data_IF_545971547595
#
_entry.id   IF_545971547595
#
_cell.length_a   1.000
_cell.length_b   1.000
_cell.length_c   1.000
_cell.angle_alpha   90.00
_cell.angle_beta   90.00
_cell.angle_gamma   90.00
#
_symmetry.space_group_name_H-M   'P 1'
#
loop_
_entity.id
_entity.type
_entity.pdbx_description
1 polymer ?
#
# COMPACT_ATOMS: atom_id res chain seq x y z
N UNK A 1 -3.48 -16.51 17.31
CA UNK A 1 -2.33 -16.11 17.61
C UNK A 1 -2.26 -14.72 18.06
N UNK A 2 -1.19 -14.86 18.78
CA UNK A 2 -0.89 -13.33 19.35
C UNK A 2 0.54 -13.16 19.31
N UNK A 3 0.97 -11.96 18.62
CA UNK A 3 2.47 -11.22 18.25
C UNK A 3 2.88 -9.83 18.94
N UNK A 4 3.68 -9.89 20.10
CA UNK A 4 3.98 -8.49 20.59
C UNK A 4 5.33 -8.60 20.62
N UNK A 5 6.19 -7.09 20.53
CA UNK A 5 7.39 -6.40 20.68
C UNK A 5 7.94 -7.41 22.48
N UNK A 6 7.16 -7.44 23.43
CA UNK A 6 8.04 -7.77 23.86
C UNK A 6 7.30 -9.37 24.58
N UNK A 7 6.80 -9.92 23.52
CA UNK A 7 7.01 -11.43 23.74
C UNK A 7 7.77 -12.28 23.51
N UNK A 8 7.80 -14.22 23.55
CA UNK A 8 8.88 -14.61 23.75
C UNK A 8 8.32 -15.61 22.64
N UNK A 9 9.46 -16.75 21.71
CA UNK A 9 9.52 -17.26 20.83
C UNK A 9 9.84 -18.53 21.21
N UNK A 10 10.27 -19.24 22.70
CA UNK A 10 10.61 -20.30 23.30
C UNK A 10 9.37 -21.41 23.07
N UNK A 11 10.03 -22.07 21.91
CA UNK A 11 8.96 -23.35 21.50
C UNK A 11 8.95 -23.88 22.59
N UNK A 12 9.43 -24.43 23.39
CA UNK A 12 8.98 -25.63 24.86
C UNK A 12 8.00 -25.61 25.20
N UNK A 13 7.22 -23.89 25.43
CA UNK A 13 6.31 -23.52 26.18
C UNK A 13 5.54 -22.51 25.54
N UNK A 14 5.62 -21.95 24.76
CA UNK A 14 4.90 -21.20 24.23
C UNK A 14 4.25 -21.17 22.83
N UNK A 15 3.18 -21.28 22.71
CA UNK A 15 2.08 -21.88 21.60
C UNK A 15 1.63 -20.42 20.79
N UNK A 16 2.11 -19.45 21.18
CA UNK A 16 1.32 -17.86 20.82
C UNK A 16 -0.37 -18.39 20.53
N UNK A 17 -1.05 -19.05 21.42
CA UNK A 17 -2.75 -18.47 21.67
C UNK A 17 -2.98 -17.83 22.96
N UNK A 18 -2.46 -17.50 23.75
CA UNK A 18 -2.60 -16.70 25.01
C UNK A 18 -2.03 -15.18 24.57
N UNK A 19 -2.59 -14.30 24.92
CA UNK A 19 -2.46 -12.87 25.05
C UNK A 19 -1.69 -12.50 26.08
N UNK A 20 -2.00 -13.29 27.06
CA UNK A 20 -0.81 -12.84 27.95
C UNK A 20 0.72 -13.54 27.90
N UNK A 21 0.94 -14.18 26.94
CA UNK A 21 1.84 -15.08 26.37
C UNK A 21 2.18 -14.86 25.04
N UNK A 22 2.60 -13.85 24.10
CA UNK A 22 2.56 -13.54 22.72
C UNK A 22 3.64 -14.14 22.62
N UNK A 23 3.84 -14.60 21.32
CA UNK A 23 5.32 -14.67 20.38
C UNK A 23 5.69 -13.37 20.41
N UNK A 24 7.35 -13.54 20.44
CA UNK A 24 7.95 -12.25 20.31
C UNK A 24 7.68 -11.86 18.45
N UNK A 25 8.01 -13.16 17.48
CA UNK A 25 7.87 -12.53 16.73
C UNK A 25 6.47 -13.16 15.33
N UNK A 26 6.63 -12.60 14.29
CA UNK A 26 5.87 -12.83 13.53
C UNK A 26 5.82 -14.40 12.96
N UNK A 27 6.74 -14.66 12.52
CA UNK A 27 7.56 -15.98 11.96
C UNK A 27 7.04 -17.18 13.10
N UNK A 28 7.80 -17.45 14.17
CA UNK A 28 7.02 -18.06 15.60
C UNK A 28 5.71 -18.42 15.32
N UNK A 29 4.55 -16.91 15.13
CA UNK A 29 3.86 -17.43 15.23
C UNK A 29 3.26 -17.86 14.04
N UNK A 30 3.17 -17.98 12.77
CA UNK A 30 3.14 -18.69 11.43
C UNK A 30 3.66 -20.05 11.79
N UNK A 31 4.60 -20.25 12.50
CA UNK A 31 5.31 -21.53 12.36
C UNK A 31 4.31 -22.68 13.73
N UNK A 32 3.98 -21.20 14.72
CA UNK A 32 2.87 -22.23 15.54
C UNK A 32 1.45 -22.80 14.97
N UNK A 33 1.51 -21.30 13.96
CA UNK A 33 -0.13 -21.45 13.13
C UNK A 33 -0.20 -23.23 12.27
N UNK A 34 1.21 -23.15 10.98
CA UNK A 34 1.07 -24.81 10.48
C UNK A 34 1.14 -25.74 11.72
N UNK A 35 0.90 -25.78 12.71
CA UNK A 35 0.73 -27.05 13.46
C UNK A 35 -0.81 -27.25 13.81
N UNK A 36 -1.19 -26.37 13.83
CA UNK A 36 -2.88 -26.56 13.77
C UNK A 36 -3.67 -27.09 12.41
N UNK A 37 -3.11 -26.91 11.43
CA UNK A 37 -3.73 -27.64 10.23
C UNK A 37 -5.24 -26.59 10.13
N UNK A 38 -5.27 -25.79 10.57
CA UNK A 38 -6.33 -24.96 10.42
C UNK A 38 -5.80 -23.00 9.78
N UNK A 39 -7.37 -22.56 8.99
CA UNK A 39 -7.05 -21.40 8.89
C UNK A 39 -7.08 -19.94 10.33
N UNK A 40 -5.53 -19.91 10.27
CA UNK A 40 -5.30 -19.06 11.81
C UNK A 40 -4.99 -17.78 11.68
N UNK A 41 -5.46 -16.62 12.73
CA UNK A 41 -5.62 -15.32 12.96
C UNK A 41 -4.57 -15.26 13.52
N UNK A 42 -3.40 -14.54 13.04
CA UNK A 42 -2.30 -14.21 13.51
C UNK A 42 -2.71 -12.26 14.18
N UNK A 43 -2.35 -11.74 15.37
CA UNK A 43 -3.13 -10.64 15.56
C UNK A 43 -1.61 -10.08 16.21
N UNK A 44 -1.24 -8.99 15.50
CA UNK A 44 0.15 -8.46 16.11
C UNK A 44 -0.15 -6.83 16.64
N UNK A 45 0.21 -6.89 17.97
CA UNK A 45 0.29 -5.36 18.94
C UNK A 45 0.92 -4.58 17.93
N UNK A 46 0.19 -3.10 18.32
CA UNK A 46 1.09 -2.31 18.36
C UNK A 46 2.35 -2.12 18.42
N UNK A 47 3.58 -1.83 17.46
CA UNK A 47 4.97 -2.01 17.63
C UNK A 47 5.90 -1.99 16.81
N UNK A 48 7.37 -1.58 16.66
CA UNK A 48 7.69 -1.52 15.61
C UNK A 48 8.93 -2.92 15.31
N UNK A 49 8.48 -3.98 15.05
CA UNK A 49 8.95 -5.08 14.93
C UNK A 49 10.15 -5.11 13.88
N UNK A 50 11.58 -5.44 14.27
CA UNK A 50 12.66 -5.20 13.35
C UNK A 50 13.49 -6.33 13.35
N UNK A 51 13.99 -6.48 12.39
CA UNK A 51 14.77 -7.87 12.19
C UNK A 51 15.96 -7.62 12.06
N UNK A 52 17.09 -7.80 13.20
CA UNK A 52 18.69 -7.71 13.09
C UNK A 52 19.59 -8.64 12.53
N UNK A 53 18.66 -9.86 12.56
CA UNK A 53 19.34 -11.09 12.49
C UNK A 53 19.19 -12.07 11.59
N UNK A 54 18.77 -12.11 10.34
CA UNK A 54 19.31 -12.63 9.43
C UNK A 54 18.29 -13.97 9.08
N UNK A 55 16.98 -13.81 9.05
CA UNK A 55 15.79 -14.08 8.32
C UNK A 55 15.76 -13.76 7.27
N UNK A 56 15.69 -14.67 6.15
CA UNK A 56 15.05 -14.37 4.60
C UNK A 56 13.48 -13.13 4.83
N UNK A 57 12.72 -13.45 5.22
CA UNK A 57 11.89 -12.64 5.52
C UNK A 57 10.88 -12.42 7.07
N UNK A 58 10.58 -11.72 7.34
CA UNK A 58 9.79 -11.52 8.87
C UNK A 58 8.72 -12.49 8.74
N UNK A 59 7.66 -13.11 7.96
CA UNK A 59 6.92 -13.87 7.55
C UNK A 59 7.04 -15.03 6.28
N UNK A 60 7.12 -16.12 6.51
CA UNK A 60 7.75 -16.52 5.44
C UNK A 60 6.35 -17.78 5.44
N UNK A 61 5.15 -17.82 4.28
CA UNK A 61 4.62 -18.76 4.31
C UNK A 61 4.42 -20.12 3.10
N UNK A 62 4.79 -21.14 4.19
CA UNK A 62 4.77 -22.23 2.91
C UNK A 62 3.62 -22.55 2.47
N UNK A 63 3.84 -23.26 1.24
CA UNK A 63 2.15 -24.27 0.96
C UNK A 63 2.05 -24.54 2.15
N UNK A 64 0.48 -24.92 1.59
CA UNK A 64 -0.33 -25.46 2.37
C UNK A 64 -0.81 -24.68 3.42
N UNK A 65 0.26 -23.52 4.22
CA UNK A 65 -1.24 -22.93 5.04
C UNK A 65 -1.54 -21.76 4.72
N UNK A 66 -2.13 -21.43 5.47
CA UNK A 66 -3.45 -19.93 5.03
C UNK A 66 -3.66 -19.38 6.61
N UNK A 67 -3.02 -18.23 6.70
CA UNK A 67 -2.75 -16.99 7.91
C UNK A 67 -3.53 -16.42 7.13
N UNK A 68 -3.88 -15.52 8.51
CA UNK A 68 -4.51 -14.21 8.24
C UNK A 68 -3.90 -13.20 9.66
N UNK A 69 -3.27 -12.19 8.78
CA UNK A 69 -2.01 -11.78 9.72
C UNK A 69 -2.82 -10.03 10.05
N UNK A 70 -3.11 -9.75 11.11
CA UNK A 70 -3.73 -8.54 11.78
C UNK A 70 -3.06 -7.39 12.56
N UNK A 71 -2.22 -6.60 11.89
CA UNK A 71 -1.95 -5.46 12.47
C UNK A 71 -2.96 -4.44 13.77
N UNK A 72 -2.38 -3.90 14.89
CA UNK A 72 -3.71 -2.92 15.11
C UNK A 72 -3.67 -1.50 14.84
N UNK A 73 -2.87 -1.07 13.81
CA UNK A 73 -2.91 0.11 12.28
C UNK A 73 -2.28 -0.16 11.77
N UNK A 74 -2.39 0.61 10.75
CA UNK A 74 -0.89 0.55 9.15
C UNK A 74 0.27 1.42 9.80
N UNK A 75 -0.19 2.91 10.50
CA UNK A 75 0.93 3.44 11.28
C UNK A 75 1.58 3.01 12.84
N UNK A 76 0.94 2.38 13.49
CA UNK A 76 1.29 1.57 14.95
C UNK A 76 1.58 -0.06 14.80
N UNK A 77 1.80 -0.82 13.60
CA UNK A 77 1.93 -2.19 13.57
C UNK A 77 3.55 -1.75 12.21
N UNK A 78 4.55 -2.08 12.70
CA UNK A 78 5.79 -1.85 11.83
C UNK A 78 6.82 -3.06 11.80
N UNK A 79 6.63 -3.92 10.46
CA UNK A 79 7.67 -4.61 9.81
C UNK A 79 8.47 -4.19 9.49
N UNK A 80 9.96 -3.21 10.07
CA UNK A 80 11.14 -2.93 9.50
C UNK A 80 12.10 -3.71 9.35
N UNK A 81 12.96 -3.84 8.43
CA UNK A 81 14.29 -3.99 8.26
C UNK A 81 15.45 -3.17 7.85
N UNK A 82 15.74 -2.82 8.87
CA UNK A 82 16.86 -1.74 8.89
C UNK A 82 17.87 -2.38 8.50
N UNK A 83 18.66 -1.62 7.40
CA UNK A 83 19.95 -1.49 7.61
C UNK A 83 21.08 -3.00 7.51
N UNK A 84 20.10 -4.15 7.01
CA UNK A 84 20.54 -5.46 6.42
C UNK A 84 20.26 -6.06 4.95
N UNK A 85 21.56 -6.42 4.28
CA UNK A 85 21.61 -6.46 2.85
C UNK A 85 20.84 -7.91 2.56
N UNK A 86 19.47 -8.81 3.43
CA UNK A 86 19.14 -9.75 3.62
C UNK A 86 18.13 -10.02 3.91
N UNK A 87 17.27 -8.69 4.82
CA UNK A 87 15.94 -8.38 5.01
C UNK A 87 14.89 -8.45 4.49
N UNK A 88 13.55 -9.57 4.27
CA UNK A 88 12.13 -8.72 3.61
C UNK A 88 11.01 -8.78 4.58
N UNK A 89 10.08 -8.35 3.87
CA UNK A 89 9.02 -8.11 4.08
C UNK A 89 8.22 -9.43 5.07
N UNK A 90 7.72 -10.01 3.56
CA UNK A 90 6.70 -11.21 3.40
C UNK A 90 7.58 -11.91 2.38
N UNK A 91 7.25 -13.38 2.73
CA UNK A 91 7.01 -14.36 1.07
C UNK A 91 5.90 -14.88 1.53
N UNK A 92 5.33 -15.31 0.53
CA UNK A 92 4.52 -16.18 0.03
C UNK A 92 4.74 -17.05 -1.16
N UNK A 93 4.71 -18.41 -0.40
CA UNK A 93 4.64 -19.73 -1.34
C UNK A 93 3.83 -20.18 -1.96
N UNK A 94 3.88 -20.44 -3.68
CA UNK A 94 3.07 -21.56 -4.14
C UNK A 94 2.11 -22.26 -3.18
N UNK A 95 1.09 -21.98 -3.50
CA UNK A 95 -0.23 -23.08 -2.85
C UNK A 95 -0.41 -22.89 -1.63
N UNK A 96 -0.02 -21.27 -0.85
CA UNK A 96 0.02 -20.83 0.45
C UNK A 96 -1.62 -19.62 -0.08
N UNK A 97 -2.09 -19.42 1.19
CA UNK A 97 -3.32 -18.12 1.21
C UNK A 97 -2.84 -17.70 2.57
N UNK A 98 -2.56 -16.28 2.02
CA UNK A 98 -2.34 -15.00 2.95
C UNK A 98 -3.47 -13.94 2.67
N UNK A 99 -4.22 -13.06 4.11
CA UNK A 99 -4.14 -12.06 3.81
C UNK A 99 -3.19 -11.13 5.45
N UNK A 100 -3.48 -10.02 4.58
CA UNK A 100 -2.49 -8.91 5.94
C UNK A 100 -3.04 -7.41 5.60
N UNK A 101 -3.52 -6.89 7.09
CA UNK A 101 -4.30 -5.98 7.21
C UNK A 101 -3.67 -5.10 8.29
N UNK A 102 -4.15 -3.67 8.27
CA UNK A 102 -3.76 -2.17 9.25
C UNK A 102 -2.26 -2.87 9.54
N UNK A 103 -1.00 -2.86 8.57
CA UNK A 103 -0.02 -2.96 9.09
C UNK A 103 1.09 -2.35 7.85
N UNK A 104 2.17 -1.64 8.38
CA UNK A 104 3.30 -1.32 7.86
C UNK A 104 4.06 -1.98 7.27
N UNK A 105 5.13 -2.57 6.28
CA UNK A 105 6.44 -3.31 6.02
C UNK A 105 7.00 -2.34 5.11
N UNK A 106 7.97 -1.99 5.60
CA UNK A 106 9.24 -1.07 5.08
C UNK A 106 10.57 -1.69 5.39
N UNK A 107 11.72 -0.68 4.66
CA UNK A 107 13.26 -0.64 4.41
C UNK A 107 13.32 -2.12 3.93
N UNK A 108 12.79 -2.92 3.36
CA UNK A 108 13.21 -4.39 2.99
C UNK A 108 14.76 -3.92 1.99
N UNK A 109 15.22 -4.80 1.98
CA UNK A 109 16.59 -4.50 1.64
C UNK A 109 17.01 -6.25 1.35
N UNK A 110 17.79 -6.43 0.14
CA UNK A 110 18.62 -7.81 -0.19
C UNK A 110 19.04 -7.38 -1.18
N UNK A 111 20.53 -7.76 -0.97
CA UNK A 111 21.25 -7.43 -1.82
C UNK A 111 21.68 -8.69 -2.72
N UNK A 112 21.23 -9.76 -2.83
CA UNK A 112 21.33 -11.07 -3.50
C UNK A 112 20.76 -10.88 -5.15
N UNK A 113 21.06 -11.88 -5.93
CA UNK A 113 20.94 -10.93 -7.20
C UNK A 113 19.28 -11.37 -7.54
N UNK A 114 18.66 -12.30 -6.37
CA UNK A 114 17.14 -13.01 -7.33
C UNK A 114 16.61 -12.60 -5.57
N UNK A 115 16.64 -10.83 -5.65
CA UNK A 115 15.99 -10.74 -4.62
C UNK A 115 14.45 -9.80 -4.51
N UNK A 116 13.94 -10.25 -5.65
CA UNK A 116 12.74 -10.38 -6.31
C UNK A 116 11.62 -9.55 -4.81
N UNK A 117 11.20 -8.34 -4.97
CA UNK A 117 9.99 -8.42 -3.90
C UNK A 117 10.38 -8.10 -2.41
N UNK A 118 11.40 -7.49 -2.44
CA UNK A 118 12.52 -7.07 -0.84
C UNK A 118 11.24 -6.65 0.31
N UNK A 119 10.01 -5.61 -0.77
CA UNK A 119 9.29 -5.78 0.88
C UNK A 119 7.88 -6.81 0.93
N UNK A 120 7.45 -7.15 -0.44
CA UNK A 120 6.71 -8.49 -0.72
C UNK A 120 7.16 -9.86 -1.71
N UNK A 121 7.43 -10.75 -1.51
CA UNK A 121 7.32 -11.53 -2.49
C UNK A 121 6.18 -13.02 -2.89
N UNK A 122 5.37 -12.45 -3.43
CA UNK A 122 4.32 -13.20 -3.78
C UNK A 122 4.19 -14.04 -5.08
N UNK A 123 4.22 -15.65 -4.53
CA UNK A 123 4.59 -16.39 -5.52
C UNK A 123 3.02 -17.73 -5.16
N UNK A 124 2.38 -16.98 -4.28
CA UNK A 124 0.92 -17.53 -3.81
C UNK A 124 -0.23 -16.80 -4.02
N UNK A 125 -0.81 -16.71 -3.13
CA UNK A 125 -2.94 -15.76 -3.20
C UNK A 125 -2.42 -15.28 -1.59
N UNK A 126 -2.13 -13.93 -2.31
CA UNK A 126 -2.19 -13.16 -1.17
C UNK A 126 -3.48 -11.62 -1.30
N UNK A 127 -3.81 -11.27 -0.23
CA UNK A 127 -4.72 -10.22 0.09
C UNK A 127 -4.36 -8.64 0.96
N UNK A 128 -3.99 -7.88 0.52
CA UNK A 128 -3.55 -6.99 1.49
C UNK A 128 -4.50 -6.03 1.59
N UNK A 129 -4.87 -5.39 2.43
CA UNK A 129 -5.65 -4.41 2.99
C UNK A 129 -5.73 -3.74 4.12
N UNK A 130 -5.71 -2.33 3.88
CA UNK A 130 -5.11 -0.69 5.04
C UNK A 130 -3.85 -1.33 5.04
N UNK A 131 -2.73 -1.40 4.33
CA UNK A 131 -1.81 -1.64 4.21
C UNK A 131 -0.34 -0.45 3.54
N UNK A 132 0.73 -0.78 4.34
CA UNK A 132 1.54 0.65 3.49
C UNK A 132 2.93 -0.21 3.10
N UNK A 133 3.16 -0.38 1.77
CA UNK A 133 4.68 -1.14 1.60
C UNK A 133 5.32 0.23 0.88
N UNK A 134 6.30 0.42 1.81
CA UNK A 134 7.44 1.80 1.61
C UNK A 134 8.72 1.63 1.82
N UNK A 135 9.38 2.46 1.04
CA UNK A 135 11.01 2.30 0.98
C UNK A 135 11.61 0.77 1.22
N UNK A 136 11.54 0.07 0.36
CA UNK A 136 11.63 -1.32 0.35
C UNK A 136 13.07 -1.49 -1.02
N UNK A 137 13.94 -1.98 -1.17
CA UNK A 137 14.70 -1.67 -2.24
C UNK A 137 15.73 -2.96 -2.35
N UNK A 138 15.30 -3.11 -3.98
CA UNK A 138 16.10 -4.43 -4.19
C UNK A 138 17.42 -3.88 -4.69
N UNK A 139 18.45 -4.77 -4.26
CA UNK A 139 19.53 -4.14 -5.22
C UNK A 139 20.00 -4.67 -7.02
N UNK A 140 19.41 -5.74 -6.93
CA UNK A 140 19.54 -5.98 -8.77
C UNK A 140 18.19 -6.98 -8.95
N UNK A 141 17.16 -6.29 -8.97
CA UNK A 141 15.79 -7.73 -9.49
C UNK A 141 14.73 -6.61 -9.40
N UNK A 142 13.34 -7.09 -9.68
CA UNK A 142 12.32 -6.53 -9.47
C UNK A 142 11.15 -6.27 -8.45
N UNK A 143 10.47 -5.47 -8.81
CA UNK A 143 9.36 -5.33 -7.35
C UNK A 143 9.87 -4.79 -6.25
N UNK A 144 10.50 -3.55 -6.38
CA UNK A 144 10.94 -2.99 -5.03
C UNK A 144 10.06 -3.04 -3.78
N UNK A 145 8.91 -2.73 -3.86
CA UNK A 145 8.06 -2.75 -3.03
C UNK A 145 7.27 -4.23 -3.22
N UNK A 146 6.62 -5.19 -3.63
CA UNK A 146 6.17 -5.84 -4.59
C UNK A 146 6.85 -6.75 -5.40
N UNK A 147 7.03 -7.76 -5.42
CA UNK A 147 6.80 -8.36 -6.53
C UNK A 147 5.91 -9.99 -6.44
N UNK A 148 5.16 -10.15 -7.59
CA UNK A 148 3.80 -10.81 -7.42
C UNK A 148 4.04 -11.69 -9.11
N UNK A 149 4.77 -13.28 -8.61
CA UNK A 149 4.84 -14.10 -9.81
C UNK A 149 5.41 -15.19 -9.29
N UNK A 150 4.59 -16.53 -10.08
CA UNK A 150 4.97 -17.93 -10.17
C UNK A 150 5.97 -18.01 -11.26
N UNK A 151 7.12 -18.83 -10.61
CA UNK A 151 8.21 -18.92 -11.55
C UNK A 151 8.35 -20.16 -12.22
N UNK A 152 7.06 -21.31 -11.45
CA UNK A 152 7.13 -22.45 -12.22
C UNK A 152 5.70 -22.46 -13.46
N UNK A 153 6.13 -22.92 -14.62
CA UNK A 153 4.79 -22.94 -15.27
C UNK A 153 3.57 -23.85 -15.22
N UNK A 154 4.41 -24.69 -14.65
CA UNK A 154 3.27 -25.92 -13.89
C UNK A 154 2.69 -25.45 -12.88
N UNK A 155 2.82 -24.32 -12.00
CA UNK A 155 1.99 -24.09 -10.69
C UNK A 155 0.65 -22.93 -11.13
N UNK A 156 -0.28 -22.78 -11.02
CA UNK A 156 -0.81 -21.79 -10.82
C UNK A 156 -0.58 -20.41 -10.87
N UNK A 157 -0.74 -19.29 -11.72
CA UNK A 157 -0.43 -17.49 -11.67
C UNK A 157 -0.56 -17.21 -9.88
N UNK A 158 0.45 -16.54 -10.02
CA UNK A 158 0.64 -15.92 -8.31
C UNK A 158 -0.96 -14.81 -8.32
N UNK A 159 -1.68 -14.72 -7.30
CA UNK A 159 -2.82 -13.76 -7.55
C UNK A 159 -2.75 -12.98 -6.07
N UNK A 160 -2.89 -11.87 -6.20
CA UNK A 160 -2.59 -10.41 -5.44
C UNK A 160 -3.52 -9.74 -5.96
N UNK A 161 -4.55 -9.37 -4.65
CA UNK A 161 -5.43 -8.31 -4.30
C UNK A 161 -4.88 -7.31 -3.31
N UNK A 162 -5.44 -6.11 -3.47
CA UNK A 162 -4.80 -5.00 -2.80
C UNK A 162 -6.06 -4.13 -2.66
N UNK A 163 -5.89 -3.76 -1.32
CA UNK A 163 -7.39 -2.66 -1.27
C UNK A 163 -6.78 -1.70 -0.03
N UNK A 164 -7.27 0.05 -0.39
CA UNK A 164 -7.29 0.69 0.52
C UNK A 164 -5.64 1.14 1.27
N UNK A 165 -4.71 0.81 0.32
CA UNK A 165 -3.81 0.71 0.66
C UNK A 165 -2.69 1.18 -0.20
N UNK A 166 -1.49 1.78 0.08
CA UNK A 166 -0.26 2.56 -0.21
C UNK A 166 1.00 1.98 -0.62
N UNK A 167 1.70 1.95 -1.52
CA UNK A 167 2.76 1.60 -2.45
C UNK A 167 3.40 2.96 -2.65
N UNK A 168 4.05 3.10 -1.64
CA UNK A 168 5.25 4.52 -1.85
C UNK A 168 6.72 4.38 -1.77
N UNK A 169 7.61 5.24 -2.34
CA UNK A 169 8.90 5.31 -2.28
C UNK A 169 9.35 3.90 -2.54
N UNK A 170 9.28 3.30 -3.05
CA UNK A 170 9.86 1.92 -3.05
C UNK A 170 10.95 2.07 -4.57
N UNK A 171 11.96 1.42 -4.04
CA UNK A 171 12.67 0.94 -5.19
C UNK A 171 12.90 -0.35 -5.63
N UNK A 172 13.41 -0.67 -7.18
CA UNK A 172 13.75 -1.79 -7.93
C UNK A 172 15.03 -1.04 -8.57
N UNK A 173 15.96 -1.62 -8.63
CA UNK A 173 17.12 -2.12 -9.62
C UNK A 173 16.46 -2.23 -11.06
N UNK A 174 15.77 -3.10 -11.09
CA UNK A 174 15.35 -3.75 -12.58
C UNK A 174 13.96 -2.86 -12.66
N UNK A 175 12.73 -3.89 -12.85
CA UNK A 175 11.46 -3.10 -13.07
C UNK A 175 10.44 -3.27 -12.17
N UNK A 176 9.39 -2.25 -12.21
CA UNK A 176 8.56 -1.86 -11.14
C UNK A 176 8.80 -1.59 -9.78
N UNK A 177 9.21 -0.56 -9.60
CA UNK A 177 9.64 -0.16 -8.47
C UNK A 177 8.77 -0.28 -7.31
N UNK A 178 7.43 0.21 -7.55
CA UNK A 178 6.37 -0.37 -6.34
C UNK A 178 6.42 -1.16 -6.70
N UNK A 179 5.72 -2.55 -7.89
CA UNK A 179 4.78 -3.45 -8.16
C UNK A 179 5.34 -4.17 -9.59
N UNK A 180 6.50 -5.28 -9.10
CA UNK A 180 6.04 -6.31 -10.62
C UNK A 180 5.30 -7.19 -10.75
N UNK A 181 4.17 -7.36 -11.86
CA UNK A 181 3.53 -8.56 -11.86
C UNK A 181 3.79 -9.40 -13.19
N UNK A 182 4.82 -10.50 -12.21
CA UNK A 182 5.29 -11.10 -13.60
C UNK A 182 6.65 -10.96 -13.70
N UNK A 183 7.19 -11.84 -14.58
CA UNK A 183 8.94 -11.00 -15.16
C UNK A 183 9.60 -12.06 -14.09
N UNK A 184 10.90 -11.23 -13.54
CA UNK A 184 12.00 -11.89 -12.47
C UNK A 184 13.18 -12.37 -13.27
N UNK A 185 14.14 -13.02 -12.78
CA UNK A 185 15.29 -13.23 -13.23
C UNK A 185 15.42 -14.28 -14.83
N UNK A 186 14.23 -14.90 -14.96
CA UNK A 186 14.28 -15.92 -16.04
C UNK A 186 13.05 -15.71 -17.06
N UNK A 187 12.26 -14.56 -16.38
CA UNK A 187 11.32 -13.86 -17.68
C UNK A 187 10.39 -14.94 -17.39
N UNK A 188 10.23 -15.37 -17.14
CA UNK A 188 8.59 -16.70 -16.70
C UNK A 188 7.62 -16.83 -15.92
N UNK A 189 7.90 -15.85 -14.95
CA UNK A 189 7.13 -15.43 -14.04
C UNK A 189 5.79 -14.75 -14.15
N UNK A 190 4.65 -15.00 -13.72
CA UNK A 190 3.52 -14.66 -14.48
C UNK A 190 2.46 -14.44 -13.22
N UNK A 191 1.86 -13.44 -13.22
CA UNK A 191 1.20 -12.88 -11.69
C UNK A 191 -0.57 -12.35 -12.14
N UNK A 192 -1.06 -12.60 -11.61
CA UNK A 192 -2.13 -11.74 -11.06
C UNK A 192 -2.41 -10.55 -10.14
N UNK A 193 -2.62 -9.49 -10.66
CA UNK A 193 -2.85 -8.28 -9.76
C UNK A 193 -4.26 -7.61 -9.77
N UNK A 194 -4.76 -7.41 -8.43
CA UNK A 194 -6.04 -6.56 -8.66
C UNK A 194 -5.78 -5.43 -7.81
N UNK A 195 -6.11 -4.10 -7.91
CA UNK A 195 -6.27 -2.80 -7.15
C UNK A 195 -7.06 -2.51 -6.78
N UNK A 196 -7.64 -2.03 -5.40
CA UNK A 196 -9.13 -1.24 -5.42
C UNK A 196 -8.67 -0.02 -4.49
N UNK A 197 -8.92 1.05 -4.66
CA UNK A 197 -9.10 2.38 -3.82
C UNK A 197 -7.55 2.47 -3.32
N UNK A 198 -6.64 2.19 -4.16
CA UNK A 198 -4.60 2.31 -3.35
C UNK A 198 -4.27 3.58 -4.04
N UNK A 199 -3.16 3.55 -3.72
CA UNK A 199 -2.00 5.02 -3.80
C UNK A 199 -1.08 4.16 -4.42
N UNK A 200 -0.25 4.36 -5.47
CA UNK A 200 1.05 3.99 -6.06
C UNK A 200 1.86 5.25 -6.33
N UNK A 201 2.80 5.98 -4.99
CA UNK A 201 3.39 7.25 -4.94
C UNK A 201 4.76 6.86 -5.33
N UNK A 202 5.88 7.98 -5.61
CA UNK A 202 6.91 8.18 -5.55
C UNK A 202 7.77 6.68 -5.89
N UNK A 203 7.78 5.84 -6.04
CA UNK A 203 8.26 4.52 -6.68
C UNK A 203 9.41 4.86 -7.90
N UNK A 204 10.41 4.14 -7.63
CA UNK A 204 11.44 4.33 -8.78
C UNK A 204 11.97 3.01 -9.71
N UNK A 205 11.92 2.68 -10.23
CA UNK A 205 12.86 1.64 -11.45
C UNK A 205 14.00 2.19 -11.63
N UNK A 206 15.39 1.71 -11.42
CA UNK A 206 16.43 1.73 -11.59
C UNK A 206 16.69 1.21 -12.92
N UNK A 207 17.90 1.21 -13.60
CA UNK A 207 18.55 0.13 -14.50
C UNK A 207 19.23 -0.80 -13.73
N UNK A 208 19.37 -1.87 -14.01
CA UNK A 208 19.91 -3.49 -13.80
C UNK A 208 21.02 -3.56 -14.35
N UNK A 209 21.67 -5.03 -13.90
CA UNK A 209 23.05 -5.07 -14.78
C UNK A 209 22.76 -5.55 -16.55
N UNK A 210 21.45 -5.92 -16.73
CA UNK A 210 21.15 -5.76 -18.46
C UNK A 210 20.66 -5.36 -19.09
N UNK A 211 21.21 -4.19 -18.33
CA UNK A 211 20.12 -2.84 -19.13
C UNK A 211 18.24 -2.35 -19.09
N UNK A 212 17.76 -3.11 -18.50
CA UNK A 212 16.50 -3.34 -18.69
C UNK A 212 15.70 -2.45 -17.06
N UNK A 213 14.85 -1.23 -17.74
CA UNK A 213 14.42 -0.27 -16.80
C UNK A 213 13.46 0.40 -17.09
N UNK A 214 12.37 -0.20 -16.59
CA UNK A 214 10.66 0.10 -16.67
C UNK A 214 9.60 -0.05 -15.94
N UNK A 215 8.75 0.59 -16.02
CA UNK A 215 7.77 0.67 -14.76
C UNK A 215 7.97 0.93 -13.46
N UNK A 216 7.85 2.47 -13.05
CA UNK A 216 8.59 3.28 -11.79
C UNK A 216 7.81 2.97 -10.61
N UNK A 217 6.39 3.23 -11.01
CA UNK A 217 4.95 2.09 -10.37
C UNK A 217 4.65 1.13 -10.37
N UNK A 218 4.12 0.35 -11.86
CA UNK A 218 3.93 -0.49 -11.85
C UNK A 218 4.70 -1.58 -13.09
N UNK A 219 5.04 -2.38 -13.05
CA UNK A 219 5.44 -3.23 -14.17
C UNK A 219 4.27 -4.28 -14.41
N UNK A 220 3.97 -4.62 -15.95
CA UNK A 220 3.05 -5.43 -16.15
C UNK A 220 3.64 -6.48 -16.92
N UNK A 221 4.14 -7.87 -16.77
CA UNK A 221 5.10 -8.38 -17.82
C UNK A 221 4.12 -9.36 -18.38
N UNK A 222 4.55 -9.88 -19.50
CA UNK A 222 3.79 -10.81 -20.39
C UNK A 222 3.68 -11.89 -19.89
N UNK A 223 2.06 -12.08 -20.63
CA UNK A 223 1.15 -13.68 -20.00
C UNK A 223 0.76 -12.87 -18.56
N UNK A 224 1.06 -12.00 -17.73
CA UNK A 224 0.61 -11.49 -16.95
C UNK A 224 -0.54 -10.89 -16.91
N UNK A 225 -1.83 -11.00 -15.83
CA UNK A 225 -2.48 -9.86 -15.67
C UNK A 225 -2.93 -8.95 -14.71
N UNK A 226 -3.29 -7.49 -15.04
CA UNK A 226 -3.73 -6.40 -14.34
C UNK A 226 -4.97 -5.62 -14.36
N UNK A 227 -5.60 -5.44 -13.03
CA UNK A 227 -7.09 -4.82 -13.30
C UNK A 227 -6.42 -3.57 -11.90
N UNK A 228 -6.86 -2.53 -12.16
CA UNK A 228 -7.22 -1.44 -11.37
C UNK A 228 -8.27 -0.62 -11.38
N UNK A 229 -9.06 -0.36 -10.37
CA UNK A 229 -10.21 0.15 -10.10
C UNK A 229 -9.92 1.24 -8.67
N UNK A 230 -10.42 2.23 -8.91
CA UNK A 230 -10.24 3.76 -8.22
C UNK A 230 -8.67 3.89 -7.53
N UNK A 231 -7.56 4.11 -8.62
CA UNK A 231 -6.70 3.53 -8.34
C UNK A 231 -6.09 5.36 -8.49
N UNK A 232 -4.75 5.39 -7.82
CA UNK A 232 -4.03 6.83 -8.11
C UNK A 232 -2.69 6.31 -8.17
N UNK A 233 -1.55 6.82 -9.67
CA UNK A 233 -0.56 6.11 -9.81
C UNK A 233 0.03 7.82 -10.02
N UNK A 234 0.56 8.22 -9.17
CA UNK A 234 1.60 9.11 -9.36
C UNK A 234 3.05 9.60 -8.81
N UNK A 235 3.71 10.39 -9.46
CA UNK A 235 5.12 10.98 -8.79
C UNK A 235 5.96 9.39 -8.95
N UNK A 236 5.63 8.46 -9.85
CA UNK A 236 6.54 7.29 -9.69
C UNK A 236 7.74 7.54 -10.60
N UNK A 237 8.57 7.19 -10.29
CA UNK A 237 9.82 7.58 -12.03
C UNK A 237 10.53 5.85 -12.19
N UNK A 238 10.22 5.95 -13.68
CA UNK A 238 11.66 5.17 -14.43
C UNK A 238 12.89 5.68 -14.76
N UNK A 239 13.97 5.70 -14.01
CA UNK A 239 15.51 6.17 -13.95
C UNK A 239 16.07 5.47 -15.15
N UNK A 240 15.73 5.04 -16.64
CA UNK A 240 16.59 4.83 -17.18
C UNK A 240 17.65 5.33 -17.65
N UNK A 241 18.93 5.50 -16.95
CA UNK A 241 19.98 6.89 -17.90
C UNK A 241 20.34 6.35 -18.98
N UNK A 242 20.98 4.91 -19.42
CA UNK A 242 21.06 3.92 -20.58
C UNK A 242 20.59 4.20 -21.90
N UNK A 243 18.86 4.90 -21.57
CA UNK A 243 18.80 5.62 -23.14
C UNK A 243 18.26 4.31 -24.26
N UNK A 244 18.80 2.96 -24.04
CA UNK A 244 17.88 1.68 -24.53
C UNK A 244 16.80 1.00 -24.56
N UNK A 245 15.69 1.69 -23.60
CA UNK A 245 14.15 0.98 -23.16
C UNK A 245 13.79 2.03 -22.66
N UNK A 246 12.38 2.51 -23.40
CA UNK A 246 11.47 3.22 -22.97
C UNK A 246 10.96 2.61 -22.20
N UNK A 247 10.66 3.86 -20.89
CA UNK A 247 10.10 3.14 -19.32
C UNK A 247 8.66 3.71 -19.17
N UNK A 248 7.79 3.19 -18.93
CA UNK A 248 6.77 3.55 -18.03
C UNK A 248 6.76 4.47 -17.07
N UNK A 249 7.00 5.55 -16.50
CA UNK A 249 7.40 6.08 -15.14
C UNK A 249 6.45 5.58 -14.14
N UNK A 250 5.15 5.82 -14.65
CA UNK A 250 3.91 5.43 -13.90
C UNK A 250 3.77 3.88 -14.10
N UNK A 251 3.10 3.35 -15.25
CA UNK A 251 3.38 1.96 -15.70
C UNK A 251 3.88 1.70 -16.97
N UNK A 252 4.64 0.79 -17.25
CA UNK A 252 4.88 -0.17 -17.59
C UNK A 252 4.17 -1.11 -18.46
N UNK A 253 3.28 -1.59 -19.52
CA UNK A 253 2.62 -2.99 -19.79
C UNK A 253 3.59 -3.75 -21.04
N UNK A 254 4.31 -4.53 -20.58
CA UNK A 254 4.77 -5.13 -21.88
C UNK A 254 4.29 -6.12 -22.15
N UNK A 255 3.34 -6.28 -23.08
CA UNK A 255 2.58 -7.15 -23.08
C UNK A 255 1.29 -8.04 -22.63
N UNK A 256 1.48 -7.78 -21.36
CA UNK A 256 0.33 -8.12 -20.54
C UNK A 256 -0.88 -7.58 -20.95
N UNK A 257 -2.10 -8.21 -19.94
CA UNK A 257 -3.45 -7.72 -20.12
C UNK A 257 -3.07 -6.59 -19.14
N UNK A 258 -3.68 -5.35 -19.09
CA UNK A 258 -4.08 -4.16 -18.23
C UNK A 258 -5.37 -3.49 -18.54
N UNK A 259 -6.61 -3.59 -17.24
CA UNK A 259 -7.26 -2.83 -17.51
C UNK A 259 -7.40 -2.18 -16.18
N UNK A 260 -7.96 -1.11 -16.65
CA UNK A 260 -8.13 0.33 -15.60
C UNK A 260 -9.97 0.61 -15.76
N UNK A 261 -10.21 1.37 -14.56
CA UNK A 261 -11.34 1.78 -14.29
C UNK A 261 -11.47 2.89 -13.33
N UNK A 262 -11.89 4.29 -13.43
CA UNK A 262 -11.93 4.89 -12.94
C UNK A 262 -10.63 5.54 -11.97
N UNK A 263 -9.74 5.21 -12.30
CA UNK A 263 -8.67 5.52 -12.65
C UNK A 263 -7.18 6.71 -13.22
N UNK A 264 -6.33 7.03 -12.04
CA UNK A 264 -5.76 8.31 -12.22
C UNK A 264 -4.43 8.15 -12.21
N UNK A 265 -3.91 8.04 -13.57
CA UNK A 265 -2.13 7.93 -13.73
C UNK A 265 -1.98 9.84 -14.17
N UNK A 266 -1.10 10.01 -13.21
CA UNK A 266 -0.05 11.06 -13.37
C UNK A 266 1.02 11.79 -12.54
N UNK A 267 1.51 12.37 -13.09
CA UNK A 267 2.71 13.15 -12.36
C UNK A 267 4.00 12.47 -12.42
N UNK A 268 3.81 11.03 -13.40
CA UNK A 268 5.04 10.19 -13.02
C UNK A 268 6.19 10.68 -14.22
N UNK A 269 7.13 10.28 -13.94
CA UNK A 269 7.99 10.89 -15.29
C UNK A 269 9.09 9.24 -15.43
N UNK A 270 9.29 9.41 -16.89
CA UNK A 270 10.73 9.05 -17.92
C UNK A 270 11.75 9.43 -17.74
N UNK A 271 12.74 8.90 -17.17
CA UNK A 271 14.06 10.29 -17.34
C UNK A 271 15.35 9.74 -18.65
N UNK A 272 14.40 8.83 -19.34
CA UNK A 272 14.92 8.35 -20.77
C UNK A 272 14.42 9.31 -21.94
N UNK A 273 14.99 9.09 -22.88
CA UNK A 273 14.36 10.47 -23.90
C UNK A 273 13.10 10.17 -24.78
N UNK A 274 12.49 9.26 -24.21
CA UNK A 274 11.23 8.72 -24.75
C UNK A 274 10.36 9.55 -24.33
N UNK A 275 10.46 10.12 -22.80
CA UNK A 275 9.25 10.58 -22.31
C UNK A 275 7.71 10.03 -22.00
N UNK A 276 7.79 9.13 -21.83
CA UNK A 276 6.76 8.12 -21.55
C UNK A 276 6.72 8.22 -20.25
N UNK A 277 6.12 9.41 -19.54
CA UNK A 277 5.98 9.79 -18.22
C UNK A 277 5.36 8.90 -17.25
N UNK A 278 3.96 8.99 -17.50
CA UNK A 278 3.18 8.03 -17.18
C UNK A 278 2.25 6.80 -17.21
N UNK A 279 2.65 6.54 -18.57
CA UNK A 279 2.69 5.10 -19.40
C UNK A 279 3.18 4.51 -21.05
N UNK A 280 3.37 3.32 -20.79
CA UNK A 280 4.24 2.52 -21.99
C UNK A 280 3.56 1.23 -22.20
N UNK A 281 2.99 1.36 -23.09
CA UNK A 281 2.52 -0.27 -23.85
C UNK A 281 0.93 0.14 -24.71
N UNK A 282 0.04 -0.92 -24.22
CA UNK A 282 -1.55 -0.83 -24.55
C UNK A 282 -2.13 -1.07 -23.03
N UNK A 283 -3.06 0.29 -22.72
CA UNK A 283 -3.90 0.08 -21.49
C UNK A 283 -5.32 0.05 -22.13
N UNK A 284 -6.09 -0.73 -21.40
CA UNK A 284 -7.56 -0.95 -21.67
C UNK A 284 -8.43 -0.61 -20.56
N UNK A 285 -9.17 0.37 -20.91
CA UNK A 285 -10.25 1.49 -20.14
C UNK A 285 -11.18 0.66 -20.63
N UNK A 286 -12.04 -0.23 -19.64
CA UNK A 286 -13.25 -1.07 -19.77
C UNK A 286 -14.29 -0.31 -19.38
N UNK A 287 -14.17 1.22 -19.10
CA UNK A 287 -15.75 1.62 -18.87
C UNK A 287 -15.89 3.35 -19.53
N UNK A 288 -14.00 3.65 -19.52
CA UNK A 288 -14.01 5.22 -19.69
C UNK A 288 -13.55 5.82 -18.30
N UNK A 289 -14.02 7.17 -18.30
CA UNK A 289 -13.96 7.76 -16.90
C UNK A 289 -12.22 7.18 -16.07
N UNK A 290 -11.36 7.17 -16.79
CA UNK A 290 -9.95 7.40 -16.83
C UNK A 290 -9.44 8.87 -16.84
N UNK A 291 -7.95 8.99 -16.08
CA UNK A 291 -7.33 10.39 -16.03
C UNK A 291 -6.07 10.18 -16.38
N UNK A 292 -5.64 9.64 -17.79
CA UNK A 292 -4.28 9.81 -18.24
C UNK A 292 -3.17 11.22 -18.58
N UNK A 293 -2.81 11.92 -18.06
CA UNK A 293 -2.47 13.17 -18.10
C UNK A 293 -1.36 12.83 -19.37
N UNK A 294 -0.29 12.11 -18.91
CA UNK A 294 0.39 11.72 -21.02
C UNK A 294 0.81 10.72 -20.92
N UNK A 295 -0.25 10.49 -22.30
CA UNK A 295 -0.28 9.04 -22.76
C UNK A 295 0.75 8.79 -23.75
N UNK A 296 1.68 9.35 -24.01
CA UNK A 296 3.01 9.58 -24.95
C UNK A 296 3.87 8.02 -24.14
N UNK A 297 3.89 7.21 -25.06
CA UNK A 297 4.33 5.75 -25.21
C UNK A 297 3.22 4.99 -25.15
N UNK A 298 2.13 4.94 -24.87
CA UNK A 298 1.11 4.46 -24.56
C UNK A 298 -0.33 4.69 -25.33
N UNK A 299 -1.10 3.32 -25.67
CA UNK A 299 -2.14 3.20 -26.15
C UNK A 299 -3.65 3.01 -25.39
N UNK A 300 -4.59 3.79 -25.31
CA UNK A 300 -5.62 3.40 -24.65
C UNK A 300 -6.66 2.78 -25.77
N UNK A 301 -7.07 1.76 -25.55
CA UNK A 301 -7.98 0.82 -26.23
C UNK A 301 -9.20 -0.06 -25.35
N UNK A 302 -10.40 0.34 -26.03
CA UNK A 302 -11.42 -0.28 -25.34
C UNK A 302 -12.45 0.89 -25.56
N UNK A 303 -13.04 1.09 -24.47
CA UNK A 303 -14.03 2.58 -23.97
C UNK A 303 -13.14 3.43 -23.56
N UNK A 304 -13.18 5.12 -24.71
CA UNK A 304 -12.50 5.62 -24.03
C UNK A 304 -13.57 7.12 -24.07
N UNK A 305 -14.59 6.88 -24.13
CA UNK A 305 -15.06 7.72 -24.27
C UNK A 305 -15.53 8.15 -22.22
N UNK A 306 -15.84 9.20 -21.82
CA UNK A 306 -15.29 9.77 -20.39
C UNK A 306 -13.94 9.78 -20.05
N UNK A 307 -13.06 9.37 -20.30
CA UNK A 307 -11.52 9.45 -20.47
C UNK A 307 -11.05 10.58 -20.08
N UNK A 308 -10.20 11.37 -19.65
CA UNK A 308 -9.60 12.54 -19.52
C UNK A 308 -7.89 12.49 -19.92
N UNK A 309 -7.27 12.91 -20.71
CA UNK A 309 -5.93 12.86 -21.22
C UNK A 309 -5.46 14.07 -21.28
N UNK A 310 -4.33 14.62 -20.91
CA UNK A 310 -3.73 15.48 -21.81
C UNK A 310 -4.02 17.22 -20.50
N UNK A 311 -4.05 16.49 -19.52
CA UNK A 311 -4.44 17.56 -18.64
C UNK A 311 -3.93 16.92 -17.09
N UNK A 312 -3.04 17.95 -16.18
CA UNK A 312 -2.90 17.87 -14.64
C UNK A 312 -4.07 17.89 -13.89
N UNK A 313 -4.10 16.52 -13.32
CA UNK A 313 -5.39 16.65 -12.22
C UNK A 313 -5.34 17.44 -11.16
N UNK A 314 -4.02 18.38 -10.70
CA UNK A 314 -3.46 19.25 -9.83
C UNK A 314 -3.95 18.11 -8.24
N UNK A 315 -2.93 17.15 -7.92
CA UNK A 315 -3.27 16.54 -6.64
C UNK A 315 -2.27 17.14 -5.80
N UNK A 316 -2.60 16.90 -4.97
CA UNK A 316 -1.87 17.38 -3.40
C UNK A 316 -0.72 16.51 -2.82
N UNK A 317 0.05 16.78 -2.42
CA UNK A 317 1.35 15.69 -2.10
C UNK A 317 0.96 14.97 -1.28
N UNK A 318 1.69 13.38 -1.10
CA UNK A 318 0.96 12.51 -0.59
C UNK A 318 0.99 12.61 0.46
N UNK A 319 0.38 12.74 1.25
CA UNK A 319 -0.24 12.86 2.74
C UNK A 319 -0.87 11.97 3.71
N UNK A 320 -1.00 11.94 4.96
CA UNK A 320 -1.89 11.62 5.87
C UNK A 320 -3.51 12.48 5.86
N UNK A 321 -4.28 12.20 4.62
CA UNK A 321 -5.85 12.94 4.58
C UNK A 321 -6.78 12.22 5.44
N UNK A 322 -6.66 11.66 6.65
CA UNK A 322 -7.59 10.81 7.11
C UNK A 322 -8.02 9.93 7.35
N UNK A 323 -7.37 8.55 6.71
CA UNK A 323 -7.84 7.16 6.08
C UNK A 323 -6.53 6.67 7.14
N UNK A 324 -6.69 5.43 7.09
CA UNK A 324 -5.77 4.16 7.24
C UNK A 324 -4.84 3.96 7.20
N UNK A 325 -4.56 5.11 5.14
CA UNK A 325 -3.12 5.24 4.66
C UNK A 325 -3.11 6.35 3.47
N UNK A 326 -1.81 6.44 3.53
CA UNK A 326 -1.81 8.11 2.75
C UNK A 326 -2.50 8.02 1.57
N UNK A 327 -2.68 9.27 1.08
CA UNK A 327 -3.35 9.69 -0.18
C UNK A 327 -2.91 10.87 -0.85
N UNK A 328 -2.73 10.42 -2.08
CA UNK A 328 -3.28 12.13 -2.57
C UNK A 328 -4.41 12.68 -2.80
N UNK A 329 -4.27 13.88 -1.67
CA UNK A 329 -5.67 14.39 -1.92
C UNK A 329 -5.96 15.30 -3.70
N UNK A 330 -7.27 15.47 -3.69
CA UNK A 330 -7.42 16.54 -4.80
C UNK A 330 -7.94 17.63 -4.77
N UNK A 331 -7.57 18.58 -4.88
CA UNK A 331 -7.30 20.16 -5.26
C UNK A 331 -8.53 21.12 -5.78
N UNK A 332 -8.94 22.32 -5.43
CA UNK A 332 -10.00 22.63 -5.99
C UNK A 332 -10.17 22.69 -7.36
N UNK A 333 -8.88 22.59 -7.87
CA UNK A 333 -9.62 23.00 -9.37
C UNK A 333 -9.22 21.64 -10.25
N UNK A 334 -9.03 20.44 -9.71
CA UNK A 334 -8.94 18.94 -10.31
C UNK A 334 -10.03 18.51 -11.27
N UNK A 335 -9.54 18.08 -12.60
CA UNK A 335 -10.27 17.86 -13.51
C UNK A 335 -10.74 16.20 -13.26
N UNK A 336 -10.08 15.69 -11.86
CA UNK A 336 -10.91 14.69 -11.41
C UNK A 336 -12.13 14.42 -10.64
N UNK A 337 -12.31 16.00 -10.24
CA UNK A 337 -13.50 15.89 -9.48
C UNK A 337 -14.70 15.54 -10.30
N UNK A 338 -15.88 14.84 -9.70
CA UNK A 338 -17.17 14.52 -10.00
C UNK A 338 -17.13 14.00 -11.37
N UNK A 339 -15.82 13.57 -11.87
CA UNK A 339 -15.44 12.97 -13.28
C UNK A 339 -16.02 11.21 -13.59
N UNK A 340 -15.37 10.59 -12.62
CA UNK A 340 -15.79 8.73 -12.77
C UNK A 340 -16.98 9.07 -13.10
N UNK A 341 -17.07 7.13 -13.18
CA UNK A 341 -18.14 7.18 -14.16
C UNK A 341 -19.77 7.45 -13.20
N UNK A 342 -20.61 8.06 -13.66
CA UNK A 342 -22.07 8.25 -13.08
C UNK A 342 -23.00 7.35 -12.45
N UNK A 343 -22.68 6.04 -13.26
CA UNK A 343 -23.05 4.79 -13.05
C UNK A 343 -22.72 3.84 -11.72
N UNK A 344 -21.35 4.66 -11.17
CA UNK A 344 -21.07 4.40 -10.01
C UNK A 344 -19.78 4.01 -10.49
N UNK A 345 -18.99 3.90 -9.44
CA UNK A 345 -17.46 3.71 -9.30
C UNK A 345 -17.18 2.17 -8.75
N UNK A 346 -17.17 1.45 -9.80
CA UNK A 346 -17.18 -0.16 -9.07
C UNK A 346 -16.15 -0.67 -8.88
N UNK A 347 -16.19 -1.87 -8.04
CA UNK A 347 -15.60 -2.41 -7.54
C UNK A 347 -14.92 -3.65 -8.16
N UNK A 348 -14.00 -4.54 -8.00
CA UNK A 348 -13.68 -6.08 -8.70
C UNK A 348 -14.42 -6.92 -8.30
N UNK A 349 -15.64 -6.88 -7.93
CA UNK A 349 -17.04 -7.77 -7.43
C UNK A 349 -17.78 -7.08 -8.42
N UNK A 350 -18.19 -5.87 -9.02
CA UNK A 350 -19.02 -5.22 -9.90
C UNK A 350 -20.40 -4.34 -9.46
N UNK A 351 -19.69 -4.25 -8.00
CA UNK A 351 -20.37 -3.73 -6.87
C UNK A 351 -19.66 -1.85 -6.85
N UNK A 352 -21.03 -1.19 -6.81
CA UNK A 352 -20.51 0.44 -6.64
C UNK A 352 -19.91 0.65 -5.03
N UNK A 353 -18.56 1.48 -4.99
CA UNK A 353 -17.82 1.55 -3.65
C UNK A 353 -18.85 2.47 -2.62
N UNK A 354 -18.61 2.37 -1.69
CA UNK A 354 -19.69 3.30 -0.82
C UNK A 354 -18.44 4.00 -0.05
N UNK A 355 -16.96 3.79 -0.17
CA UNK A 355 -16.00 4.39 0.70
C UNK A 355 -14.98 4.68 -0.40
N UNK A 356 -13.66 5.55 -0.14
CA UNK A 356 -12.58 5.59 -0.45
C UNK A 356 -11.84 5.03 0.06
N UNK A 357 -10.27 5.10 -0.51
CA UNK A 357 -9.37 4.51 -0.12
C UNK A 357 -9.06 5.22 1.83
N UNK A 358 -10.04 6.13 2.56
CA UNK A 358 -9.94 6.52 3.54
C UNK A 358 -10.92 6.36 4.49
N UNK A 359 -11.95 5.51 3.86
CA UNK A 359 -12.96 5.17 4.49
C UNK A 359 -14.14 6.11 4.73
N UNK A 360 -13.85 7.33 3.65
CA UNK A 360 -14.94 8.26 3.52
C UNK A 360 -15.99 8.13 2.81
N UNK A 361 -16.91 8.33 2.37
CA UNK A 361 -18.48 7.93 1.57
C UNK A 361 -17.85 8.59 0.43
N UNK A 362 -18.53 7.56 -0.26
CA UNK A 362 -17.94 7.55 -1.87
C UNK A 362 -19.33 7.07 -2.62
N UNK A 363 -20.12 7.87 -3.66
CA UNK A 363 -20.06 8.78 -3.77
C UNK A 363 -19.98 10.33 -2.96
N UNK A 364 -19.58 11.61 -2.82
CA UNK A 364 -20.05 12.78 -1.90
C UNK A 364 -20.44 13.74 -3.05
N UNK A 365 -21.46 15.16 -2.75
CA UNK A 365 -21.31 16.15 -3.70
C UNK A 365 -20.03 17.14 -3.20
N UNK A 366 -19.35 16.94 -4.85
CA UNK A 366 -18.05 17.58 -4.93
C UNK A 366 -18.06 18.92 -4.59
N UNK A 367 -17.12 19.56 -5.25
CA UNK A 367 -16.85 20.99 -4.93
C UNK A 367 -17.77 21.72 -5.84
N UNK A 368 -18.31 21.32 -7.38
CA UNK A 368 -19.12 21.62 -7.97
C UNK A 368 -20.25 21.93 -7.87
N UNK A 369 -20.92 21.11 -6.86
CA UNK A 369 -22.17 21.37 -6.13
C UNK A 369 -23.46 20.62 -6.98
N UNK A 370 -23.11 19.97 -7.99
CA UNK A 370 -23.73 19.04 -8.77
C UNK A 370 -24.52 17.44 -7.67
N UNK A 371 -25.19 16.90 -8.83
CA UNK A 371 -25.35 15.87 -8.06
C UNK A 371 -24.04 15.02 -8.08
N UNK A 372 -24.02 13.98 -6.55
CA UNK A 372 -22.89 13.17 -6.20
C UNK A 372 -22.20 12.02 -7.43
N UNK A 373 -21.32 12.20 -7.69
CA UNK A 373 -20.25 11.75 -9.26
C UNK A 373 -19.07 11.47 -8.24
N UNK A 374 -18.69 10.25 -8.34
CA UNK A 374 -17.34 9.80 -7.63
C UNK A 374 -16.24 10.41 -8.43
N UNK A 375 -15.45 10.88 -8.01
CA UNK A 375 -13.99 11.26 -8.27
C UNK A 375 -13.38 9.93 -9.11
N UNK A 376 -12.57 10.44 -10.27
CA UNK A 376 -11.38 9.57 -10.51
C UNK A 376 -10.10 9.27 -9.83
N UNK A 377 -9.82 8.16 -9.29
CA UNK A 377 -8.41 7.71 -8.35
C UNK A 377 -9.25 7.30 -7.21
N UNK A 378 -8.14 7.42 -6.09
CA UNK A 378 -8.24 6.32 -4.83
C UNK A 378 -9.18 7.32 -3.83
N UNK A 379 -9.33 8.45 -4.21
CA UNK A 379 -9.45 9.82 -3.42
C UNK A 379 -11.04 10.27 -3.63
N UNK A 380 -11.55 10.72 -2.84
CA UNK A 380 -13.01 11.66 -2.96
C UNK A 380 -13.23 12.98 -2.08
N UNK A 381 -13.29 13.70 -2.94
CA UNK A 381 -13.29 15.23 -2.62
C UNK A 381 -14.40 15.76 -2.06
N UNK A 382 -14.80 16.35 -1.05
CA UNK A 382 -15.90 16.40 -0.43
C UNK A 382 -16.01 17.85 -0.27
N UNK A 383 -17.04 18.69 -0.89
CA UNK A 383 -17.24 19.94 -0.52
C UNK A 383 -16.91 20.70 0.85
N UNK A 384 -16.27 21.66 0.73
CA UNK A 384 -16.26 22.53 2.38
C UNK A 384 -14.63 21.82 3.48
N UNK A 385 -13.89 20.80 2.46
CA UNK A 385 -12.67 20.26 3.15
C UNK A 385 -11.74 20.30 2.15
N UNK A 386 -11.46 21.89 2.39
CA UNK A 386 -9.75 22.30 2.14
C UNK A 386 -8.79 21.47 2.25
N UNK A 387 -8.33 20.74 1.18
CA UNK A 387 -6.75 19.54 1.90
C UNK A 387 -5.70 20.63 2.05
N UNK A 388 -5.30 20.60 3.45
CA UNK A 388 -4.29 21.59 4.46
C UNK A 388 -2.72 20.99 3.79
N UNK A 389 -2.82 22.40 2.60
CA UNK A 389 -1.26 22.51 1.95
C UNK A 389 -0.27 22.51 3.00
N UNK A 390 0.22 21.21 3.59
CA UNK A 390 1.50 21.72 4.31
C UNK A 390 1.39 22.40 5.85
N UNK A 391 1.70 21.10 6.89
CA UNK A 391 2.48 21.40 7.79
C UNK A 391 1.81 21.52 9.62
N UNK A 392 2.12 20.12 9.73
CA UNK A 392 1.80 20.28 11.04
C UNK A 392 0.88 20.19 12.13
N UNK A 393 0.55 19.07 12.73
CA UNK A 393 -0.16 18.71 14.32
C UNK A 393 -1.36 19.57 14.45
N UNK A 394 -2.40 19.37 14.23
CA UNK A 394 -3.85 19.58 15.12
C UNK A 394 -5.59 18.80 14.93
N UNK A 395 -5.29 17.75 15.44
CA UNK A 395 -6.69 17.03 15.51
C UNK A 395 -8.22 18.25 16.11
N UNK A 396 -8.36 18.64 15.07
CA UNK A 396 -9.49 19.73 15.02
C UNK A 396 -10.95 18.60 14.53
N UNK A 397 -11.30 17.82 15.27
CA UNK A 397 -12.88 17.74 14.67
C UNK A 397 -13.78 18.57 15.81
N UNK A 398 -14.04 19.61 15.05
CA UNK A 398 -15.95 20.03 15.44
C UNK A 398 -16.63 19.93 13.89
N UNK A 399 -17.52 18.57 14.28
CA UNK A 399 -18.48 18.38 13.55
C UNK A 399 -19.30 18.73 14.78
N UNK A 400 -20.07 19.85 14.96
CA UNK A 400 -21.54 20.00 16.08
C UNK A 400 -22.69 19.40 15.47
N UNK A 401 -22.62 17.61 15.97
CA UNK A 401 -23.67 16.85 15.89
C UNK A 401 -25.15 17.70 16.90
N UNK A 402 -25.77 18.21 16.94
CA UNK A 402 -27.33 18.57 17.02
C UNK A 402 -28.19 17.32 16.89
N UNK A 403 -27.90 16.47 17.74
CA UNK A 403 -29.67 15.68 18.18
C UNK A 403 -29.21 15.04 19.36
N UNK A 404 -29.23 15.26 20.39
CA UNK A 404 -29.86 15.01 22.02
C UNK A 404 -29.89 13.82 22.45
N UNK A 405 -28.52 13.37 23.11
CA UNK A 405 -29.03 12.93 24.44
C UNK A 405 -28.08 11.56 25.13
N UNK A 406 -27.65 12.03 26.49
CA UNK A 406 -26.80 11.08 27.21
C UNK A 406 -25.89 9.82 27.06
N UNK A 407 -24.75 10.90 27.84
CA UNK A 407 -23.48 10.12 27.72
C UNK A 407 -22.98 10.25 29.20
N UNK A 408 -23.22 8.72 29.87
CA UNK A 408 -22.96 8.62 31.36
C UNK A 408 -21.18 8.78 31.37
N UNK A 409 -20.95 9.64 32.65
CA UNK A 409 -19.43 10.19 32.38
C UNK A 409 -19.05 9.25 33.15
N UNK A 410 -17.97 8.38 33.58
CA UNK A 410 -17.41 7.64 34.21
C UNK A 410 -15.98 7.89 34.09
N UNK A 411 -15.44 9.00 34.65
CA UNK A 411 -14.09 9.23 34.82
C UNK A 411 -13.12 9.26 35.98
N UNK A 412 -12.17 8.10 36.19
CA UNK A 412 -11.59 7.68 37.49
C UNK A 412 -10.96 9.03 37.68
N UNK A 413 -10.76 9.21 39.73
CA UNK A 413 -9.91 9.85 40.47
C UNK A 413 -8.85 9.17 40.59
N UNK A 414 -7.98 9.20 40.08
CA UNK A 414 -6.20 8.91 40.57
C UNK A 414 -5.05 10.01 41.10
N UNK A 415 -5.44 9.96 42.28
CA UNK A 415 -4.63 10.95 43.01
C UNK A 415 -2.71 11.10 42.80
N UNK A 416 -2.47 11.77 43.07
CA UNK A 416 -0.96 12.33 43.17
C UNK A 416 -0.65 13.66 43.51
N UNK A 417 -0.55 14.17 44.38
CA UNK A 417 0.36 15.32 44.60
C UNK A 417 0.67 15.27 46.49
N UNK A 418 2.53 15.19 46.22
CA UNK A 418 2.58 14.77 47.64
C UNK A 418 4.45 15.80 46.96
N UNK A 419 4.50 16.76 47.58
CA UNK A 419 6.22 17.26 48.12
C UNK A 419 6.47 18.39 47.25
N UNK A 420 6.23 19.87 47.92
CA UNK A 420 7.10 20.65 48.20
C UNK A 420 7.54 21.22 49.11
N UNK A 421 8.52 21.10 50.16
CA UNK A 421 9.24 21.89 51.07
C UNK A 421 8.65 23.51 50.89
N UNK A 422 8.55 24.15 52.22
CA UNK A 422 8.47 25.30 52.50
C UNK A 422 8.35 25.90 53.88
N UNK A 423 9.44 25.99 54.36
CA UNK A 423 10.01 26.13 55.65
C UNK A 423 9.78 27.64 56.05
N UNK A 424 8.71 27.90 57.00
CA UNK A 424 9.17 29.40 58.02
C UNK A 424 8.19 29.06 58.98
N UNK A 425 9.40 30.13 60.41
CA UNK A 425 9.04 29.64 61.70
C UNK A 425 7.60 30.58 62.34
N UNK A 426 7.61 30.70 63.38
CA UNK A 426 6.97 31.12 64.77
C UNK A 426 5.78 31.91 64.78
N UNK A 427 5.34 31.69 65.96
CA UNK A 427 4.55 32.75 67.11
C UNK A 427 3.51 31.87 67.33
N UNK A 428 3.48 30.87 68.16
CA UNK A 428 3.38 31.40 70.03
C UNK A 428 1.70 32.02 70.54
N UNK A 429 1.46 30.52 71.76
CA UNK A 429 0.72 31.04 72.86
C UNK A 429 -0.62 30.88 72.42
N UNK A 430 -1.21 29.94 73.78
CA UNK A 430 -2.58 29.86 75.09
C UNK A 430 -4.05 29.94 73.64
N UNK A 431 -4.77 28.91 74.82
CA UNK A 431 -4.80 28.34 75.77
C UNK A 431 -5.29 26.94 75.42
#
# INVERSE_FOLDING_TARGET
MFVSTTGNDDSGNNNCQNIAAPCLTIQAAVEQAALTGEDDVINVAAGNYTDTGGTEAFAEISAGNNVNIVGAGAQNTVLNCPGNSGCRGMMVSSGATVSASNLTIQNGQDSSTDAEGTGIRNSGNLTLNNVIIQNNNTFDSDGGGIFNGSFDPMEPPATLLILNSTISGNRARGTGGGIANGGGGNDMAVGVLTMVNCTVSGNTSGTDSDGNSAGGGIFNHNGSSTTLFNVTIANNTANNTNGTVNGGGGIHNNGGNLFINNTLIADNNDASSADANDCLGVIGSTEGHNLVEDTTGCTLAGTIAGNITGVDPTLGALADNGGPTPTHALLESSVAIDSGDPAGCIDNTGANQTTDQRGSNRPVAGISGDAPVCDIGAFEAAAGTTPNGGGGGGCSITQTDTSTGNILLASLLLSALFGFYGVRRKGRASH
#
